data_IF_807690472013
#
_entry.id   IF_807690472013
#
_cell.length_a   1.000
_cell.length_b   1.000
_cell.length_c   1.000
_cell.angle_alpha   90.00
_cell.angle_beta   90.00
_cell.angle_gamma   90.00
#
_symmetry.space_group_name_H-M   'P 1'
#
loop_
_entity.id
_entity.type
_entity.pdbx_description
1 polymer ?
#
# COMPACT_ATOMS: atom_id res chain seq x y z
N UNK A 1 -19.27 -13.28 7.81
CA UNK A 1 -18.87 -11.29 8.25
C UNK A 1 -18.94 -11.35 9.38
N UNK A 2 -17.56 -10.52 9.22
CA UNK A 2 -16.99 -10.30 10.75
C UNK A 2 -16.88 -8.73 10.92
N UNK A 3 -16.68 -8.01 12.39
CA UNK A 3 -16.32 -7.04 12.34
C UNK A 3 -15.02 -6.30 11.54
N UNK A 4 -14.94 -5.30 11.34
CA UNK A 4 -14.11 -4.80 11.01
C UNK A 4 -12.55 -4.58 12.13
N UNK A 5 -11.70 -4.71 11.67
CA UNK A 5 -10.00 -5.03 12.63
C UNK A 5 -9.98 -3.96 13.05
N UNK A 6 -9.30 -3.07 11.88
CA UNK A 6 -9.05 -1.37 11.68
C UNK A 6 -10.28 -0.71 11.98
N UNK A 7 -9.70 0.27 12.91
CA UNK A 7 -10.41 1.43 13.31
C UNK A 7 -11.78 2.15 13.14
N UNK A 8 -12.33 0.77 13.34
CA UNK A 8 -13.91 0.51 13.67
C UNK A 8 -14.67 0.89 11.96
N UNK A 9 -13.49 1.43 11.11
CA UNK A 9 -14.34 1.35 9.58
C UNK A 9 -13.81 0.81 8.76
N UNK A 10 -14.76 0.51 7.36
CA UNK A 10 -14.32 -0.09 6.41
C UNK A 10 -13.48 -0.09 5.35
N UNK A 11 -13.18 1.32 5.30
CA UNK A 11 -12.43 2.10 4.32
C UNK A 11 -11.57 3.01 5.00
N UNK A 12 -10.76 2.90 5.80
CA UNK A 12 -9.92 4.27 6.20
C UNK A 12 -8.35 4.93 5.34
N UNK A 13 -7.70 4.08 4.52
CA UNK A 13 -6.60 4.65 3.42
C UNK A 13 -6.52 4.51 1.98
N UNK A 14 -6.43 6.13 2.04
CA UNK A 14 -6.36 5.93 0.20
C UNK A 14 -4.96 7.26 0.52
N UNK A 15 -4.16 6.66 -1.08
CA UNK A 15 -2.81 6.88 -1.66
C UNK A 15 -2.79 7.64 -3.25
N UNK A 16 -2.58 8.38 -3.21
CA UNK A 16 -1.61 8.42 -4.85
C UNK A 16 -0.44 8.02 -4.83
N UNK A 17 -0.61 6.54 -5.73
CA UNK A 17 0.62 6.86 -6.76
C UNK A 17 1.99 7.76 -6.34
N UNK A 18 3.39 7.99 -6.31
CA UNK A 18 4.16 9.08 -6.35
C UNK A 18 4.11 9.42 -7.58
N UNK A 19 3.67 9.06 -8.62
CA UNK A 19 3.71 10.15 -10.11
C UNK A 19 2.39 10.80 -10.02
N UNK A 20 1.42 10.44 -9.31
CA UNK A 20 -0.05 11.36 -9.21
C UNK A 20 -1.13 10.27 -9.96
N UNK A 21 -0.73 9.40 -10.76
CA UNK A 21 -1.72 8.62 -12.01
C UNK A 21 -2.88 7.88 -11.42
N UNK A 22 -2.86 6.96 -10.44
CA UNK A 22 -3.48 6.35 -9.85
C UNK A 22 -3.51 6.66 -8.30
N UNK A 23 -5.34 6.54 -8.05
CA UNK A 23 -5.53 6.32 -6.54
C UNK A 23 -5.62 5.22 -6.51
N UNK A 24 -4.94 4.64 -4.95
CA UNK A 24 -5.03 3.35 -4.60
C UNK A 24 -6.01 3.51 -2.89
N UNK A 25 -7.24 2.40 -2.91
CA UNK A 25 -8.49 2.64 -1.47
C UNK A 25 -8.62 1.51 -0.74
N UNK A 26 -8.08 1.74 0.08
CA UNK A 26 -8.04 0.29 1.31
C UNK A 26 -9.64 -0.01 1.33
N UNK A 27 -9.75 -1.29 0.90
CA UNK A 27 -10.87 -1.42 1.65
C UNK A 27 -10.83 -3.07 2.63
N UNK A 28 -10.88 -2.81 3.60
CA UNK A 28 -10.84 -3.77 4.50
C UNK A 28 -11.56 -4.30 5.04
N UNK A 29 -13.28 -4.42 4.81
CA UNK A 29 -14.18 -4.84 5.24
C UNK A 29 -14.37 -6.36 3.86
N UNK A 30 -13.45 -6.04 2.72
CA UNK A 30 -13.47 -6.94 2.37
C UNK A 30 -12.24 -7.44 1.35
N UNK A 31 -11.06 -7.23 2.31
CA UNK A 31 -9.52 -7.48 1.96
C UNK A 31 -9.43 -7.08 0.71
N UNK A 32 -9.56 -5.90 0.04
CA UNK A 32 -9.27 -5.69 -1.12
C UNK A 32 -8.38 -4.70 -1.58
N UNK A 33 -7.71 -4.02 -2.06
CA UNK A 33 -7.22 -2.37 -2.61
C UNK A 33 -8.12 -2.32 -4.07
N UNK A 34 -8.92 -0.92 -4.06
CA UNK A 34 -9.36 -0.78 -5.31
C UNK A 34 -8.20 0.30 -5.84
N UNK A 35 -8.20 -0.20 -7.06
CA UNK A 35 -7.55 0.91 -7.97
C UNK A 35 -8.11 1.84 -9.03
N UNK A 36 -7.98 3.04 -9.04
CA UNK A 36 -8.52 4.15 -9.98
C UNK A 36 -7.86 4.52 -10.71
N UNK A 37 -7.98 5.39 -11.97
CA UNK A 37 -7.34 6.45 -12.47
C UNK A 37 -7.87 8.23 -11.77
N UNK A 38 -6.47 8.54 -11.66
CA UNK A 38 -6.18 10.19 -10.43
C UNK A 38 -7.18 11.21 -11.57
N UNK A 39 -7.41 10.67 -12.72
CA UNK A 39 -7.90 12.41 -13.51
C UNK A 39 -9.64 11.89 -13.83
N UNK A 40 -10.62 12.68 -13.94
CA UNK A 40 -11.87 12.59 -14.38
C UNK A 40 -11.86 11.93 -15.56
N UNK A 41 -12.61 10.60 -15.64
CA UNK A 41 -13.91 10.79 -15.17
C UNK A 41 -13.74 9.71 -13.56
N UNK A 42 -12.82 9.35 -13.27
CA UNK A 42 -12.02 8.79 -12.43
C UNK A 42 -12.15 7.34 -11.97
N UNK A 43 -12.19 6.38 -13.14
CA UNK A 43 -12.58 5.25 -13.44
C UNK A 43 -11.86 4.32 -12.75
N UNK A 44 -12.90 3.34 -12.21
CA UNK A 44 -11.97 2.02 -11.34
C UNK A 44 -11.06 1.45 -12.53
N UNK A 45 -10.06 1.06 -12.11
CA UNK A 45 -9.09 0.60 -13.30
C UNK A 45 -8.78 -1.47 -12.80
N UNK A 46 -8.96 -1.81 -11.41
CA UNK A 46 -8.74 -2.84 -10.93
C UNK A 46 -9.29 -3.30 -9.46
N UNK A 47 -9.26 -4.31 -9.26
CA UNK A 47 -9.07 -4.46 -7.93
C UNK A 47 -8.10 -5.61 -7.15
N UNK A 48 -7.01 -5.41 -6.37
CA UNK A 48 -5.92 -6.72 -5.88
C UNK A 48 -6.77 -7.69 -4.89
N UNK A 49 -6.84 -8.49 -4.85
CA UNK A 49 -7.24 -9.09 -3.14
C UNK A 49 -6.00 -9.19 -2.27
N UNK A 50 -6.39 -9.36 -0.98
CA UNK A 50 -5.28 -9.33 0.24
C UNK A 50 -5.83 -10.31 1.17
N UNK A 51 -4.75 -10.30 1.59
CA UNK A 51 -4.58 -11.84 2.88
C UNK A 51 -5.14 -11.29 4.23
N UNK A 52 -5.44 -9.96 4.06
CA UNK A 52 -6.08 -9.36 5.74
C UNK A 52 -6.69 -8.32 5.38
N UNK A 53 -7.20 -7.53 6.36
CA UNK A 53 -8.11 -5.87 5.91
C UNK A 53 -6.89 -5.27 6.22
N UNK A 54 -6.95 -4.14 4.88
CA UNK A 54 -6.38 -3.16 4.69
C UNK A 54 -6.93 -1.48 5.55
N UNK A 55 -5.48 -0.88 6.07
CA UNK A 55 -6.34 0.42 6.70
C UNK A 55 -5.44 1.16 6.30
N UNK A 56 -4.16 1.19 5.68
CA UNK A 56 -3.36 2.29 4.45
C UNK A 56 -2.54 1.68 3.65
N UNK A 57 -2.19 2.41 3.12
CA UNK A 57 -1.21 1.90 1.79
C UNK A 57 -0.28 3.04 1.76
N UNK A 58 0.96 2.66 1.60
CA UNK A 58 2.29 3.54 1.32
C UNK A 58 2.86 2.86 0.09
N UNK A 59 3.59 3.68 -0.35
CA UNK A 59 4.21 3.61 -2.06
C UNK A 59 5.94 3.86 -1.83
N UNK A 60 6.89 2.65 -2.05
CA UNK A 60 8.34 3.30 -2.22
C UNK A 60 8.18 4.32 -3.01
N UNK A 61 10.01 5.07 -2.83
CA UNK A 61 9.97 6.32 -3.30
C UNK A 61 9.75 6.44 -4.51
N UNK A 62 10.23 5.58 -5.36
CA UNK A 62 10.11 5.02 -6.67
C UNK A 62 8.76 4.68 -7.73
N UNK A 63 8.04 4.79 -6.85
CA UNK A 63 6.66 4.33 -6.79
C UNK A 63 6.78 2.60 -7.63
N UNK A 64 7.81 1.73 -7.47
CA UNK A 64 7.47 0.64 -8.04
C UNK A 64 7.25 -0.65 -7.63
N UNK A 65 6.99 0.12 -5.60
CA UNK A 65 5.89 -1.07 -4.88
C UNK A 65 4.88 -0.43 -3.56
N UNK A 66 3.64 -0.97 -4.05
CA UNK A 66 2.97 -0.65 -2.46
C UNK A 66 2.67 -1.63 -1.24
N UNK A 67 2.78 -1.28 -0.08
CA UNK A 67 2.99 -1.90 0.94
C UNK A 67 1.57 -1.61 1.43
N UNK A 68 0.58 -2.10 1.25
CA UNK A 68 -0.60 -1.70 2.36
C UNK A 68 -0.78 -2.94 3.24
N UNK A 69 -1.50 -2.20 4.62
CA UNK A 69 -0.78 -2.40 5.65
C UNK A 69 -1.32 -3.79 6.31
N UNK A 70 -1.98 -4.70 5.29
CA UNK A 70 -2.02 -6.06 5.52
C UNK A 70 -0.82 -6.99 5.22
N UNK A 71 0.51 -6.30 4.91
CA UNK A 71 1.37 -6.80 4.78
C UNK A 71 1.86 -7.23 3.92
N UNK A 72 1.08 -7.00 2.74
CA UNK A 72 1.47 -8.04 1.26
C UNK A 72 2.86 -6.86 0.48
N UNK A 73 4.07 -7.04 -0.32
CA UNK A 73 4.45 -6.29 -1.21
C UNK A 73 3.73 -6.10 -2.71
N UNK A 74 3.30 -5.57 -2.83
CA UNK A 74 2.48 -5.18 -4.55
C UNK A 74 3.53 -4.76 -5.47
N UNK A 75 3.89 -5.16 -6.32
CA UNK A 75 4.52 -4.59 -7.80
C UNK A 75 3.21 -3.64 -8.32
N UNK A 76 3.42 -1.94 -8.13
CA UNK A 76 2.49 -1.36 -8.44
C UNK A 76 2.05 -1.11 -9.97
N UNK A 77 2.76 -0.88 -11.05
CA UNK A 77 3.05 -1.16 -12.03
C UNK A 77 2.00 -2.66 -12.47
N UNK A 78 2.16 -3.61 -12.32
CA UNK A 78 2.22 -4.84 -12.85
C UNK A 78 0.41 -5.33 -11.72
N UNK A 79 0.47 -4.85 -10.62
CA UNK A 79 -0.52 -5.12 -10.06
C UNK A 79 -0.61 -6.28 -9.34
N UNK A 80 0.39 -6.92 -9.01
CA UNK A 80 1.00 -8.33 -8.75
C UNK A 80 1.59 -8.36 -7.32
N UNK A 81 0.69 -9.23 -6.10
CA UNK A 81 1.27 -9.32 -5.19
C UNK A 81 2.53 -10.43 -5.12
N UNK A 82 3.74 -9.65 -4.91
CA UNK A 82 4.83 -10.16 -5.01
C UNK A 82 5.48 -11.41 -3.65
N UNK A 83 5.16 -10.71 -2.98
CA UNK A 83 5.81 -11.01 -1.08
C UNK A 83 4.60 -10.60 -0.08
N UNK A 84 4.54 -11.25 0.98
CA UNK A 84 4.01 -11.50 2.53
C UNK A 84 5.03 -10.87 3.24
N UNK A 85 5.26 -10.05 3.79
CA UNK A 85 5.79 -9.87 4.51
C UNK A 85 5.95 -11.09 5.93
N UNK A 86 6.91 -11.45 6.29
CA UNK A 86 6.93 -12.57 7.32
C UNK A 86 8.25 -11.74 8.50
N UNK A 87 8.08 -12.65 9.42
CA UNK A 87 9.19 -12.15 10.70
C UNK A 87 10.00 -13.36 10.88
N UNK A 88 11.08 -13.61 11.61
CA UNK A 88 11.50 -14.35 11.71
C UNK A 88 11.21 -15.77 12.45
N UNK A 89 9.97 -16.12 12.46
CA UNK A 89 9.54 -17.31 12.69
C UNK A 89 8.31 -17.39 11.48
N UNK A 90 8.21 -16.24 10.27
CA UNK A 90 7.65 -17.02 9.25
C UNK A 90 6.16 -16.41 9.69
N UNK A 91 5.43 -15.58 10.72
CA UNK A 91 4.14 -15.09 10.88
C UNK A 91 4.16 -13.69 9.81
N UNK A 92 2.92 -13.76 9.38
CA UNK A 92 2.54 -12.81 9.23
C UNK A 92 3.15 -11.39 9.73
N UNK A 93 3.47 -10.05 8.87
CA UNK A 93 3.83 -9.26 9.22
C UNK A 93 3.20 -8.13 8.80
N UNK A 94 2.69 -7.48 9.79
CA UNK A 94 1.20 -6.35 8.98
C UNK A 94 1.47 -4.96 9.63
N UNK A 95 1.70 -4.24 9.49
CA UNK A 95 1.57 -2.69 9.89
C UNK A 95 1.43 -1.42 9.38
N UNK A 96 0.25 -0.59 9.59
CA UNK A 96 0.28 1.09 8.95
C UNK A 96 1.36 1.69 9.16
N UNK A 97 2.12 1.58 9.78
CA UNK A 97 2.84 2.19 10.66
C UNK A 97 4.45 1.65 9.98
N UNK A 98 4.63 1.89 8.50
CA UNK A 98 6.00 1.78 7.60
C UNK A 98 6.86 3.42 7.09
N UNK A 99 8.18 2.79 7.17
CA UNK A 99 8.63 3.70 6.67
C UNK A 99 9.87 2.68 5.90
N UNK A 100 10.17 3.30 4.40
CA UNK A 100 11.07 2.33 4.27
C UNK A 100 12.45 3.39 4.27
N UNK A 101 13.52 2.67 4.07
CA UNK A 101 14.76 3.34 4.52
C UNK A 101 16.09 3.34 3.41
N UNK A 102 16.44 3.87 2.68
CA UNK A 102 17.64 3.67 2.01
C UNK A 102 18.55 3.75 2.06
N UNK A 103 20.18 2.87 1.91
CA UNK A 103 20.68 2.54 1.98
C UNK A 103 22.12 3.05 0.66
N UNK A 104 23.25 3.40 1.12
CA UNK A 104 23.94 3.26 0.10
C UNK A 104 25.60 3.28 1.15
N UNK A 105 26.53 2.12 0.42
CA UNK A 105 27.60 1.66 1.20
C UNK A 105 27.28 1.76 2.92
N UNK A 106 26.05 0.99 3.46
CA UNK A 106 25.95 1.08 4.78
C UNK A 106 25.20 2.39 5.36
N UNK A 107 25.39 3.38 4.76
CA UNK A 107 24.19 4.65 5.57
C UNK A 107 23.25 5.40 5.03
N UNK A 108 22.51 5.24 5.86
CA UNK A 108 21.02 5.88 5.35
C UNK A 108 21.36 7.02 5.27
N UNK A 109 20.45 7.09 3.25
CA UNK A 109 20.82 8.51 2.85
C UNK A 109 19.35 8.99 2.51
N UNK A 110 18.26 8.39 2.38
CA UNK A 110 17.09 8.61 2.03
C UNK A 110 16.24 7.59 3.03
N UNK A 111 14.95 8.19 3.01
CA UNK A 111 13.81 8.07 4.08
C UNK A 111 12.37 7.96 2.69
N UNK A 112 11.69 6.72 3.40
CA UNK A 112 10.06 7.22 2.17
C UNK A 112 9.47 8.23 3.29
N UNK A 113 8.35 8.28 2.95
CA UNK A 113 7.29 8.71 4.25
C UNK A 113 6.07 7.84 3.83
N UNK A 114 5.07 7.71 5.20
CA UNK A 114 4.35 6.84 5.20
C UNK A 114 2.55 7.33 4.32
N UNK A 115 2.86 8.52 3.68
CA UNK A 115 1.65 9.56 3.18
C UNK A 115 1.69 9.20 1.68
N UNK A 116 0.63 8.82 1.21
CA UNK A 116 0.30 8.78 -0.56
C UNK A 116 0.73 10.06 -1.18
N UNK A 117 1.74 11.00 -1.22
CA UNK A 117 2.43 12.49 -1.34
C UNK A 117 2.65 12.02 -2.72
N UNK A 118 2.46 12.58 -3.81
CA UNK A 118 3.40 13.20 -5.40
C UNK A 118 4.51 13.53 -4.65
N UNK A 119 5.93 12.49 -5.26
CA UNK A 119 7.72 12.51 -5.24
C UNK A 119 8.01 12.35 -6.49
N UNK A 120 7.05 11.77 -7.56
CA UNK A 120 8.10 11.88 -9.33
C UNK A 120 7.30 12.71 -9.72
N UNK A 121 7.19 14.45 -10.06
CA UNK A 121 6.92 15.16 -10.28
C UNK A 121 8.13 15.56 -11.64
#
# INVERSE_FOLDING_TARGET
KGPVRRHGNPSHGIGLTPDEKEIWVCDGHNMRMHIFGAHPPYQQQTTIPLSDMPGWVTFSMDGQYAYPSSGEVIHAKRREVLYLLKDEHYNTVSSEKMVEIFKKEGKAIANGDQFGVGRLH
#
